data_IF_759868991701
#
_entry.id   IF_759868991701
#
_cell.length_a   1.000
_cell.length_b   1.000
_cell.length_c   1.000
_cell.angle_alpha   90.00
_cell.angle_beta   90.00
_cell.angle_gamma   90.00
#
_symmetry.space_group_name_H-M   'P 1'
#
loop_
_entity.id
_entity.type
_entity.pdbx_description
1 polymer ?
#
# COMPACT_ATOMS: atom_id res chain seq x y z
N UNK A 1 -99.37 24.71 -4.39
CA UNK A 1 -98.78 25.11 -5.66
C UNK A 1 -97.67 25.77 -5.21
N UNK A 2 -96.18 25.32 -5.50
CA UNK A 2 -95.64 24.55 -6.35
C UNK A 2 -94.06 24.31 -5.26
N UNK A 3 -93.72 22.93 -5.40
CA UNK A 3 -92.55 22.26 -5.51
C UNK A 3 -91.05 22.64 -5.73
N UNK A 4 -90.44 21.76 -4.81
CA UNK A 4 -88.88 21.68 -5.40
C UNK A 4 -88.19 22.87 -4.58
N UNK A 5 -86.76 22.28 -3.75
CA UNK A 5 -85.69 20.87 -3.83
C UNK A 5 -84.62 21.39 -2.86
N UNK A 6 -84.69 20.56 -1.91
CA UNK A 6 -83.27 20.19 -1.37
C UNK A 6 -82.27 20.24 -1.98
N UNK A 7 -81.76 21.12 -2.11
CA UNK A 7 -79.94 21.16 -2.72
C UNK A 7 -78.59 20.70 -1.75
N UNK A 8 -78.19 19.75 -1.50
CA UNK A 8 -77.39 19.29 -0.48
C UNK A 8 -75.98 18.95 -1.90
N UNK A 9 -74.77 20.23 -1.72
CA UNK A 9 -73.76 20.09 -2.68
C UNK A 9 -73.07 19.99 -1.74
N UNK A 10 -72.00 18.56 -1.56
CA UNK A 10 -70.77 18.38 -1.19
C UNK A 10 -69.51 19.57 -1.64
N UNK A 11 -69.02 19.98 -0.78
CA UNK A 11 -67.78 20.46 -0.81
C UNK A 11 -66.29 19.66 -0.80
N UNK A 12 -66.16 19.07 -2.63
CA UNK A 12 -65.08 18.72 -2.80
C UNK A 12 -63.52 19.29 -2.00
N UNK A 13 -63.45 19.05 -0.91
CA UNK A 13 -61.61 19.19 -0.92
C UNK A 13 -60.74 18.56 -1.90
N UNK A 14 -60.48 19.22 -2.79
CA UNK A 14 -59.12 18.85 -3.52
C UNK A 14 -57.66 18.61 -2.46
N UNK A 15 -58.07 17.34 -2.59
CA UNK A 15 -56.17 16.87 -1.91
C UNK A 15 -55.87 17.21 -3.07
N UNK A 16 -54.89 18.05 -3.63
CA UNK A 16 -53.74 17.79 -4.84
C UNK A 16 -52.60 16.88 -3.75
N UNK A 17 -52.08 15.55 -4.57
CA UNK A 17 -51.43 14.72 -4.41
C UNK A 17 -50.11 15.92 -5.09
N UNK A 18 -49.79 16.45 -4.40
CA UNK A 18 -47.89 16.70 -4.25
C UNK A 18 -47.28 15.69 -4.35
N UNK A 19 -47.56 14.65 -5.84
CA UNK A 19 -46.56 13.86 -5.57
C UNK A 19 -44.94 14.35 -5.60
N UNK A 20 -44.42 13.80 -4.96
CA UNK A 20 -42.79 14.05 -4.95
C UNK A 20 -42.03 13.70 -6.14
N UNK A 21 -42.17 14.51 -6.95
CA UNK A 21 -41.06 13.82 -8.36
C UNK A 21 -39.83 14.16 -7.81
N UNK A 22 -39.49 12.50 -7.47
CA UNK A 22 -37.88 12.74 -6.93
C UNK A 22 -37.37 12.48 -8.71
N UNK A 23 -36.17 12.99 -8.74
CA UNK A 23 -35.36 12.95 -9.94
C UNK A 23 -34.86 11.43 -9.96
N UNK A 24 -35.14 10.74 -11.20
CA UNK A 24 -34.82 9.82 -11.57
C UNK A 24 -33.91 9.93 -12.17
N UNK A 25 -32.79 9.17 -11.44
CA UNK A 25 -31.26 9.39 -11.61
C UNK A 25 -30.98 8.09 -12.63
N UNK A 26 -30.25 7.61 -13.64
CA UNK A 26 -29.85 6.74 -13.93
C UNK A 26 -29.08 5.48 -13.44
N UNK A 27 -29.64 4.34 -12.90
CA UNK A 27 -28.72 3.53 -12.61
C UNK A 27 -27.84 2.44 -13.46
N UNK A 28 -26.37 2.21 -13.03
CA UNK A 28 -24.98 2.43 -14.25
C UNK A 28 -24.71 1.28 -12.89
N UNK A 29 -23.81 -0.04 -13.97
CA UNK A 29 -23.28 -0.88 -13.32
C UNK A 29 -21.78 -0.40 -12.97
N UNK A 30 -20.92 -0.32 -12.08
CA UNK A 30 -19.32 -0.22 -11.80
C UNK A 30 -18.76 -0.47 -12.83
N UNK A 31 -18.58 -1.40 -13.87
CA UNK A 31 -18.05 -1.23 -15.38
C UNK A 31 -18.37 -0.28 -16.33
N UNK A 32 -19.51 0.27 -15.89
CA UNK A 32 -20.21 1.52 -16.99
C UNK A 32 -19.77 2.45 -16.52
N UNK A 33 -19.22 2.93 -15.22
CA UNK A 33 -19.08 4.07 -14.67
C UNK A 33 -16.89 3.93 -14.34
N UNK A 34 -16.45 2.74 -14.95
CA UNK A 34 -14.99 2.60 -14.46
C UNK A 34 -14.09 2.52 -16.24
N UNK A 35 -15.01 1.62 -17.10
CA UNK A 35 -14.12 1.05 -18.18
C UNK A 35 -13.98 2.56 -19.11
N UNK A 36 -12.90 2.79 -19.51
CA UNK A 36 -12.66 3.32 -20.51
C UNK A 36 -11.85 2.44 -22.05
N UNK A 37 -11.66 2.64 -22.89
CA UNK A 37 -10.95 1.86 -24.16
C UNK A 37 -9.77 2.21 -24.35
N UNK A 38 -8.69 3.14 -23.80
CA UNK A 38 -7.50 3.69 -23.84
C UNK A 38 -6.91 4.30 -22.51
N UNK A 39 -7.04 3.61 -21.72
CA UNK A 39 -6.84 3.82 -20.11
C UNK A 39 -5.29 4.85 -20.15
N UNK A 40 -4.23 4.26 -21.06
CA UNK A 40 -2.88 5.39 -20.86
C UNK A 40 -3.11 6.79 -21.44
N UNK A 41 -4.25 6.71 -22.24
CA UNK A 41 -4.32 7.59 -22.64
C UNK A 41 -5.44 8.93 -22.22
N UNK A 42 -6.47 8.18 -21.92
CA UNK A 42 -7.54 9.18 -20.89
C UNK A 42 -7.84 7.98 -19.92
N UNK A 43 -7.84 8.46 -18.97
CA UNK A 43 -9.11 7.65 -17.84
C UNK A 43 -9.84 7.75 -17.48
N UNK A 44 -10.60 9.15 -17.55
CA UNK A 44 -11.30 9.79 -17.46
C UNK A 44 -12.93 9.18 -17.73
N UNK A 45 -13.52 9.03 -16.25
CA UNK A 45 -14.73 8.14 -16.40
C UNK A 45 -16.07 8.69 -17.44
N UNK A 46 -16.06 7.98 -18.66
CA UNK A 46 -17.06 8.74 -19.66
C UNK A 46 -18.77 9.09 -19.01
N UNK A 47 -18.81 8.92 -17.52
CA UNK A 47 -19.59 9.85 -16.32
C UNK A 47 -19.22 10.70 -15.63
N UNK A 48 -17.93 11.17 -16.05
CA UNK A 48 -17.31 12.14 -15.22
C UNK A 48 -18.48 13.51 -15.13
N UNK A 49 -18.91 13.80 -13.70
CA UNK A 49 -20.39 14.80 -14.01
C UNK A 49 -21.09 14.91 -13.72
N UNK A 50 -21.73 13.42 -14.19
CA UNK A 50 -23.02 12.56 -13.81
C UNK A 50 -23.33 12.35 -12.55
N UNK A 51 -25.44 12.28 -12.05
CA UNK A 51 -25.40 12.06 -11.26
C UNK A 51 -26.01 10.75 -11.48
N UNK A 52 -25.33 9.56 -10.72
CA UNK A 52 -25.98 8.35 -11.03
C UNK A 52 -26.23 7.46 -9.55
N UNK A 53 -27.09 5.99 -9.98
CA UNK A 53 -27.35 5.16 -8.93
C UNK A 53 -26.40 3.76 -9.34
N UNK A 54 -26.01 3.32 -8.31
CA UNK A 54 -24.86 2.50 -8.54
C UNK A 54 -25.19 1.15 -6.88
N UNK A 55 -25.14 0.11 -7.58
CA UNK A 55 -25.26 -1.18 -6.66
C UNK A 55 -24.28 -1.65 -6.50
N UNK A 56 -23.60 -1.79 -5.49
CA UNK A 56 -22.17 -2.09 -4.68
C UNK A 56 -21.99 -2.94 -3.60
N UNK A 57 -21.06 -3.75 -3.90
CA UNK A 57 -20.87 -4.46 -2.05
C UNK A 57 -19.92 -3.85 -1.72
N UNK A 58 -19.86 -3.51 -0.77
CA UNK A 58 -18.82 -2.74 0.66
C UNK A 58 -17.98 -3.41 0.97
N UNK A 59 -16.32 -2.97 0.86
CA UNK A 59 -15.15 -3.96 0.88
C UNK A 59 -14.64 -3.59 2.32
N UNK A 60 -14.88 -2.65 2.96
CA UNK A 60 -14.02 -1.85 3.83
C UNK A 60 -14.95 -0.67 5.05
N UNK A 61 -15.02 -0.63 6.25
CA UNK A 61 -15.30 0.11 6.72
C UNK A 61 -15.29 1.86 6.32
N UNK A 62 -16.57 2.53 6.39
CA UNK A 62 -16.13 3.87 5.50
C UNK A 62 -15.10 4.85 6.14
N UNK A 63 -15.04 4.41 7.88
CA UNK A 63 -14.04 4.95 8.78
C UNK A 63 -12.69 4.37 8.36
N UNK A 64 -12.36 3.38 7.80
CA UNK A 64 -10.95 2.39 7.68
C UNK A 64 -9.58 3.82 6.80
N UNK A 65 -10.42 4.69 6.20
CA UNK A 65 -9.64 5.20 5.01
C UNK A 65 -9.07 6.16 5.85
N UNK A 66 -7.62 7.16 5.42
CA UNK A 66 -7.16 8.38 5.33
C UNK A 66 -7.56 9.18 4.34
N UNK A 67 -8.51 9.44 4.48
CA UNK A 67 -9.11 10.25 3.72
C UNK A 67 -9.70 11.63 4.08
N UNK A 68 -9.19 12.56 5.78
CA UNK A 68 -8.89 13.29 6.23
C UNK A 68 -10.37 13.12 6.99
N UNK A 69 -11.19 14.50 7.11
CA UNK A 69 -12.40 13.84 7.83
C UNK A 69 -13.75 13.28 7.05
N UNK A 70 -13.51 13.23 6.17
CA UNK A 70 -14.58 12.32 4.94
C UNK A 70 -14.45 10.97 5.23
N UNK A 71 -15.20 10.23 4.70
CA UNK A 71 -15.83 9.00 4.99
C UNK A 71 -15.93 8.08 3.28
N UNK A 72 -14.80 7.07 3.61
CA UNK A 72 -14.81 6.46 2.25
C UNK A 72 -14.76 5.21 2.13
N UNK A 73 -15.56 4.38 1.42
CA UNK A 73 -15.05 2.76 1.64
C UNK A 73 -14.74 2.26 -0.09
N UNK A 74 -13.63 1.77 -0.58
CA UNK A 74 -13.84 0.71 -1.74
C UNK A 74 -15.21 -0.09 -1.42
N UNK A 75 -15.85 -0.40 -3.01
CA UNK A 75 -16.78 -1.24 -3.55
C UNK A 75 -16.73 -2.20 -4.50
N UNK A 76 -17.14 -3.18 -4.62
CA UNK A 76 -17.31 -4.01 -6.00
C UNK A 76 -18.38 -4.57 -6.73
N UNK A 77 -18.79 -4.72 -7.42
CA UNK A 77 -19.87 -4.70 -8.56
C UNK A 77 -20.18 -6.47 -7.92
N UNK A 78 -21.31 -6.46 -6.84
CA UNK A 78 -21.39 -7.88 -6.16
C UNK A 78 -22.14 -8.82 -7.52
N UNK A 79 -22.38 -8.66 -8.95
CA UNK A 79 -22.76 -9.74 -9.67
C UNK A 79 -21.59 -9.88 -11.03
N UNK A 80 -20.47 -8.92 -10.87
CA UNK A 80 -19.55 -8.92 -12.16
C UNK A 80 -18.11 -9.34 -11.80
N UNK A 81 -17.72 -8.77 -10.08
CA UNK A 81 -16.88 -9.41 -9.27
C UNK A 81 -16.04 -10.32 -9.21
N UNK A 82 -14.60 -11.10 -10.20
CA UNK A 82 -13.49 -10.30 -10.36
C UNK A 82 -13.34 -10.05 -11.25
N UNK A 83 -14.38 -9.81 -12.27
CA UNK A 83 -14.00 -8.93 -14.01
C UNK A 83 -13.46 -7.89 -13.76
N UNK A 84 -12.87 -7.75 -14.67
CA UNK A 84 -11.83 -6.41 -14.80
C UNK A 84 -12.87 -5.20 -15.27
N UNK A 85 -12.33 -3.93 -14.11
CA UNK A 85 -13.66 -2.73 -13.94
C UNK A 85 -14.61 -3.04 -12.93
N UNK A 86 -14.36 -4.24 -12.61
CA UNK A 86 -16.00 -4.37 -10.96
C UNK A 86 -15.45 -3.54 -9.69
N UNK A 87 -14.27 -2.89 -9.43
CA UNK A 87 -13.35 -2.45 -8.43
C UNK A 87 -13.98 -0.58 -8.31
N UNK A 88 -14.17 0.06 -7.37
CA UNK A 88 -14.69 1.24 -7.29
C UNK A 88 -14.96 1.86 -5.89
N UNK A 89 -14.58 3.20 -5.80
CA UNK A 89 -14.95 4.09 -5.04
C UNK A 89 -15.67 5.00 -4.13
N UNK A 90 -16.02 5.10 -3.07
CA UNK A 90 -17.32 5.54 -2.81
C UNK A 90 -17.03 6.61 -1.56
N UNK A 91 -17.23 8.07 -2.06
CA UNK A 91 -16.83 9.37 -0.80
C UNK A 91 -17.92 10.09 -0.22
N UNK A 92 -17.96 10.12 1.14
CA UNK A 92 -18.97 11.29 1.14
C UNK A 92 -17.95 12.44 1.60
N UNK A 93 -17.95 14.18 1.12
CA UNK A 93 -16.87 14.58 1.32
C UNK A 93 -17.54 15.51 2.32
N UNK A 94 -18.52 16.12 2.64
CA UNK A 94 -19.44 16.05 3.91
C UNK A 94 -19.70 15.65 5.21
N UNK A 95 -18.52 16.41 6.08
CA UNK A 95 -18.30 15.05 7.48
C UNK A 95 -19.32 15.23 8.30
N UNK A 96 -20.56 16.56 7.85
CA UNK A 96 -21.36 16.82 9.07
C UNK A 96 -22.89 16.52 8.22
N UNK A 97 -22.57 15.67 7.24
CA UNK A 97 -23.76 15.78 6.61
C UNK A 97 -24.88 14.37 7.14
N UNK A 98 -25.84 14.43 7.32
CA UNK A 98 -26.60 13.24 8.28
C UNK A 98 -27.48 12.71 7.62
N UNK A 99 -28.42 11.85 7.44
CA UNK A 99 -28.90 10.93 6.61
C UNK A 99 -29.10 10.56 5.27
N UNK A 100 -27.36 10.33 5.46
CA UNK A 100 -26.99 9.16 3.79
C UNK A 100 -27.20 8.09 4.58
N UNK A 101 -27.24 7.57 5.50
CA UNK A 101 -26.70 6.55 6.17
C UNK A 101 -25.44 5.58 6.04
N UNK A 102 -24.65 6.67 5.68
CA UNK A 102 -23.40 5.95 5.16
C UNK A 102 -22.47 5.27 6.46
N UNK A 103 -22.55 6.05 6.99
CA UNK A 103 -21.56 5.17 8.37
C UNK A 103 -22.14 4.24 8.82
N UNK A 104 -23.69 3.44 8.50
CA UNK A 104 -24.01 2.24 9.09
C UNK A 104 -23.40 1.33 8.06
N UNK A 105 -22.35 1.42 6.56
CA UNK A 105 -22.51 0.16 6.21
C UNK A 105 -21.39 -0.37 6.78
N UNK A 106 -21.64 -1.59 6.59
CA UNK A 106 -20.09 -2.43 7.11
C UNK A 106 -19.82 -3.75 5.92
N UNK A 107 -18.41 -3.70 5.78
CA UNK A 107 -18.35 -5.32 4.79
C UNK A 107 -19.13 -5.72 4.55
N UNK A 108 -19.17 -6.58 3.25
CA UNK A 108 -20.33 -7.35 2.50
C UNK A 108 -21.71 -7.24 2.95
N UNK A 109 -22.22 -5.48 3.12
CA UNK A 109 -23.20 -5.11 2.91
C UNK A 109 -23.40 -5.19 0.99
N UNK A 110 -24.66 -5.04 0.61
CA UNK A 110 -24.89 -4.43 -0.45
C UNK A 110 -25.59 -3.47 -0.42
N UNK A 111 -25.44 -2.52 -1.50
CA UNK A 111 -26.37 -0.87 -1.41
C UNK A 111 -26.35 -0.45 -2.46
N UNK A 112 -27.54 0.23 -2.82
CA UNK A 112 -27.43 1.74 -3.90
C UNK A 112 -27.11 3.02 -3.39
N UNK A 113 -26.08 3.33 -4.11
CA UNK A 113 -25.75 4.37 -3.98
C UNK A 113 -25.74 5.84 -4.88
N UNK A 114 -26.16 6.65 -4.49
CA UNK A 114 -26.76 7.65 -4.82
C UNK A 114 -25.85 8.77 -5.09
N UNK A 115 -24.92 9.60 -5.80
CA UNK A 115 -23.58 10.54 -5.94
C UNK A 115 -23.26 10.86 -7.24
N UNK A 116 -22.69 11.77 -7.50
CA UNK A 116 -22.26 12.41 -8.37
C UNK A 116 -20.56 11.88 -9.09
N UNK A 117 -20.60 11.23 -10.29
CA UNK A 117 -19.77 10.57 -10.42
C UNK A 117 -17.78 11.34 -10.69
N UNK A 118 -16.95 11.59 -10.30
CA UNK A 118 -16.09 12.59 -9.76
C UNK A 118 -15.04 11.84 -9.74
N UNK A 119 -13.46 12.35 -9.84
CA UNK A 119 -12.28 12.69 -9.66
C UNK A 119 -11.28 12.80 -8.76
N UNK A 120 -10.45 12.16 -8.01
CA UNK A 120 -9.60 12.82 -7.20
C UNK A 120 -7.94 12.12 -7.83
N UNK A 121 -7.29 12.67 -8.07
CA UNK A 121 -5.89 11.81 -7.94
C UNK A 121 -5.55 11.03 -9.30
N UNK A 122 -6.57 10.70 -9.76
CA UNK A 122 -6.57 9.74 -11.38
C UNK A 122 -7.38 9.19 -10.66
N UNK A 123 -8.47 8.66 -9.35
CA UNK A 123 -8.94 7.50 -8.86
C UNK A 123 -10.51 7.91 -9.06
N UNK A 124 -11.29 7.04 -9.41
CA UNK A 124 -12.51 7.85 -10.43
C UNK A 124 -13.40 7.32 -9.17
N UNK A 125 -14.12 8.17 -8.50
CA UNK A 125 -15.03 8.12 -7.35
C UNK A 125 -16.99 8.63 -7.63
N UNK A 126 -17.22 8.12 -6.49
CA UNK A 126 -18.98 8.39 -6.29
C UNK A 126 -18.96 9.35 -5.07
N UNK A 127 -19.29 10.63 -6.00
CA UNK A 127 -19.43 11.54 -4.36
C UNK A 127 -20.64 11.96 -3.80
N UNK A 128 -21.03 11.26 -2.69
CA UNK A 128 -22.33 10.93 -2.42
C UNK A 128 -22.91 12.26 -2.14
N UNK A 129 -24.33 12.34 -2.42
CA UNK A 129 -25.35 13.49 -2.70
C UNK A 129 -25.78 13.74 -1.02
N UNK A 130 -25.02 15.35 -0.37
CA UNK A 130 -25.75 15.65 0.72
C UNK A 130 -26.28 16.86 0.98
N UNK A 131 -26.85 17.23 -0.21
CA UNK A 131 -27.29 18.12 -0.11
C UNK A 131 -28.85 18.61 -1.42
N UNK A 132 -29.80 17.63 -0.73
CA UNK A 132 -30.29 17.68 0.09
C UNK A 132 -29.48 16.07 0.03
N UNK A 133 -29.22 15.46 1.26
CA UNK A 133 -28.94 13.86 1.45
C UNK A 133 -29.71 13.11 1.16
N UNK A 134 -28.95 11.73 0.28
CA UNK A 134 -29.56 10.56 -0.32
C UNK A 134 -29.52 9.68 0.29
N UNK A 135 -30.30 9.26 1.45
CA UNK A 135 -29.62 7.65 2.03
C UNK A 135 -29.57 6.81 0.83
N UNK A 136 -28.25 6.08 1.31
CA UNK A 136 -27.47 5.09 0.91
C UNK A 136 -28.76 3.99 1.41
N UNK A 137 -29.14 2.93 0.25
CA UNK A 137 -30.16 1.88 0.71
C UNK A 137 -29.80 0.61 0.49
N UNK A 138 -29.18 0.08 2.29
CA UNK A 138 -28.87 -0.91 2.19
C UNK A 138 -29.65 -2.10 1.92
N UNK A 139 -29.98 -3.74 0.55
CA UNK A 139 -30.65 -4.39 -0.12
C UNK A 139 -30.61 -5.16 0.44
N UNK A 140 -29.21 -5.65 1.36
CA UNK A 140 -28.86 -7.31 1.37
C UNK A 140 -27.63 -7.33 2.20
N UNK A 141 -26.77 -8.65 2.24
CA UNK A 141 -25.51 -8.59 2.41
C UNK A 141 -24.85 -10.00 1.70
N UNK A 142 -24.33 -9.94 1.41
CA UNK A 142 -23.30 -11.10 1.14
C UNK A 142 -21.66 -11.48 1.48
N UNK A 143 -21.48 -12.34 0.82
CA UNK A 143 -19.87 -13.04 1.16
C UNK A 143 -18.83 -11.75 0.73
N UNK A 144 -18.01 -11.60 1.62
CA UNK A 144 -16.91 -10.97 0.88
C UNK A 144 -16.13 -11.76 0.06
N UNK A 145 -16.18 -11.74 -1.17
CA UNK A 145 -15.19 -11.97 -2.16
C UNK A 145 -13.96 -12.30 -1.88
N UNK A 146 -13.28 -13.20 -2.07
CA UNK A 146 -11.48 -13.47 -2.33
C UNK A 146 -10.71 -12.48 -2.75
N UNK A 147 -9.45 -11.89 -2.46
CA UNK A 147 -8.39 -11.21 -3.50
C UNK A 147 -8.39 -12.09 -4.54
N UNK A 148 -8.30 -10.94 -5.49
CA UNK A 148 -7.60 -11.31 -6.79
C UNK A 148 -6.00 -11.21 -6.96
N UNK A 149 -5.54 -12.57 -7.35
CA UNK A 149 -4.27 -12.56 -7.77
C UNK A 149 -3.86 -11.89 -8.67
N UNK A 150 -2.34 -11.02 -8.63
CA UNK A 150 -2.39 -10.05 -9.46
C UNK A 150 -0.70 -10.42 -9.52
N UNK A 151 -0.09 -9.59 -10.55
CA UNK A 151 1.40 -10.21 -10.64
C UNK A 151 2.18 -8.14 -10.21
N UNK A 152 2.97 -7.85 -9.94
CA UNK A 152 3.30 -6.91 -9.92
C UNK A 152 3.71 -6.00 -11.13
N UNK A 153 4.06 -6.84 -12.48
CA UNK A 153 3.86 -5.95 -13.72
C UNK A 153 2.53 -6.32 -13.82
N UNK A 154 1.07 -6.65 -13.67
CA UNK A 154 -0.31 -5.89 -13.45
C UNK A 154 -0.71 -4.23 -13.26
N UNK A 155 0.60 -4.40 -12.00
CA UNK A 155 0.15 -3.16 -12.07
C UNK A 155 0.95 -1.84 -12.11
N UNK A 156 2.25 -2.03 -13.09
CA UNK A 156 3.63 -1.30 -13.09
C UNK A 156 2.72 -0.20 -14.28
N UNK A 157 1.97 -0.74 -14.85
CA UNK A 157 1.60 0.90 -15.97
C UNK A 157 -0.33 0.92 -15.80
N UNK A 158 -0.35 2.05 -16.64
CA UNK A 158 -1.81 2.57 -16.65
C UNK A 158 -2.61 1.38 -17.86
N UNK A 159 -1.70 1.13 -19.16
CA UNK A 159 -2.24 0.15 -19.95
C UNK A 159 -3.48 -0.99 -19.02
N UNK A 160 -2.64 -1.47 -18.45
CA UNK A 160 -3.41 -2.82 -17.59
C UNK A 160 -3.88 -2.55 -16.01
N UNK A 161 -3.13 -2.10 -15.81
CA UNK A 161 -3.26 -1.49 -13.97
C UNK A 161 -4.47 -0.96 -13.30
N UNK A 162 -5.31 0.15 -14.63
CA UNK A 162 -6.32 0.43 -14.58
C UNK A 162 -7.71 -0.01 -14.51
N UNK A 163 -7.92 -1.23 -15.27
CA UNK A 163 -8.58 -1.92 -14.61
C UNK A 163 -9.09 -2.80 -13.48
N UNK A 164 -7.97 -2.77 -12.59
CA UNK A 164 -7.90 -3.06 -11.43
C UNK A 164 -7.77 -2.07 -10.33
N UNK A 165 -7.99 -0.50 -10.89
CA UNK A 165 -8.65 0.77 -9.72
C UNK A 165 -9.40 -0.06 -8.62
N UNK A 166 -9.11 -0.02 -7.64
CA UNK A 166 -10.02 0.09 -6.40
C UNK A 166 -10.31 -1.35 -6.19
N UNK A 167 -9.48 -2.98 -6.82
CA UNK A 167 -9.50 -4.18 -6.26
C UNK A 167 -8.85 -4.85 -5.00
N UNK A 168 -9.78 -5.46 -4.50
CA UNK A 168 -9.36 -6.34 -3.61
C UNK A 168 -8.20 -7.04 -3.82
N UNK A 169 -6.97 -7.13 -4.17
CA UNK A 169 -5.71 -8.00 -4.54
C UNK A 169 -4.79 -8.62 -3.36
N UNK A 170 -4.00 -9.78 -4.20
CA UNK A 170 -3.05 -10.14 -3.51
C UNK A 170 -1.81 -10.57 -3.97
N UNK A 171 -0.88 -10.23 -4.05
CA UNK A 171 0.42 -10.42 -5.31
C UNK A 171 1.29 -11.43 -3.52
N UNK A 172 1.47 -12.48 -4.56
CA UNK A 172 2.34 -13.53 -3.58
C UNK A 172 4.19 -13.13 -4.14
N UNK A 173 4.54 -13.82 -3.24
CA UNK A 173 6.63 -14.15 -3.03
C UNK A 173 6.82 -12.35 -4.05
N UNK A 174 6.50 -11.55 -3.30
CA UNK A 174 7.03 -9.95 -3.52
C UNK A 174 8.18 -10.07 -3.16
N UNK A 175 9.30 -9.06 -3.53
CA UNK A 175 10.48 -8.33 -2.76
C UNK A 175 10.20 -6.81 -2.53
N UNK A 176 11.03 -6.57 -1.46
CA UNK A 176 10.91 -5.27 -1.39
C UNK A 176 12.13 -4.46 -2.09
N UNK A 177 12.64 -3.79 -3.05
CA UNK A 177 13.25 -2.85 -3.42
C UNK A 177 13.67 -1.90 -2.42
N UNK A 178 12.82 -0.91 -1.96
CA UNK A 178 13.25 0.33 -1.53
C UNK A 178 11.78 0.57 -0.54
N UNK A 179 12.54 0.51 0.97
CA UNK A 179 11.71 1.00 1.81
C UNK A 179 11.02 1.95 2.36
N UNK A 180 11.99 2.96 1.70
CA UNK A 180 12.47 3.97 2.01
C UNK A 180 11.71 5.56 1.27
N UNK A 181 10.98 5.29 0.60
CA UNK A 181 9.99 6.14 0.05
C UNK A 181 9.97 7.13 0.17
N UNK A 182 9.69 8.85 0.14
CA UNK A 182 8.27 9.62 0.38
C UNK A 182 7.22 9.35 0.53
N UNK A 183 6.57 10.27 1.84
CA UNK A 183 5.18 9.35 1.98
C UNK A 183 4.85 8.28 2.27
N UNK A 184 5.80 7.91 3.09
CA UNK A 184 5.57 6.47 3.97
C UNK A 184 5.28 5.19 2.79
N UNK A 185 5.64 5.38 1.62
CA UNK A 185 5.98 4.12 0.74
C UNK A 185 7.06 3.46 0.64
N UNK A 186 6.78 2.50 -0.04
CA UNK A 186 8.13 1.48 -0.61
C UNK A 186 7.55 0.70 -2.08
N UNK A 187 8.77 0.21 -2.42
CA UNK A 187 8.61 0.06 -4.07
C UNK A 187 8.74 -1.85 -3.63
N UNK A 188 8.64 -2.27 -4.32
CA UNK A 188 8.83 -4.04 -4.76
C UNK A 188 8.56 -4.36 -5.86
N UNK A 189 8.92 -5.43 -6.08
CA UNK A 189 8.77 -6.96 -7.41
C UNK A 189 8.21 -8.27 -6.96
N UNK A 190 7.93 -8.91 -7.86
CA UNK A 190 7.70 -10.08 -7.62
C UNK A 190 8.26 -11.12 -9.16
N UNK A 191 8.18 -11.97 -8.56
CA UNK A 191 8.35 -13.35 -9.90
C UNK A 191 8.18 -12.87 -11.64
N UNK A 192 7.66 -11.51 -11.45
CA UNK A 192 7.04 -11.10 -13.31
C UNK A 192 7.80 -10.09 -13.57
N UNK A 193 8.78 -9.22 -12.23
CA UNK A 193 9.96 -8.28 -13.01
C UNK A 193 9.27 -7.04 -12.84
N UNK A 194 8.03 -6.82 -12.89
CA UNK A 194 7.28 -5.62 -12.85
C UNK A 194 7.57 -4.86 -11.40
N UNK A 195 7.18 -3.40 -11.02
CA UNK A 195 7.41 -2.58 -10.21
C UNK A 195 6.17 -2.21 -9.88
N UNK A 196 5.88 -2.02 -8.10
CA UNK A 196 4.88 -1.80 -8.08
C UNK A 196 5.17 -1.09 -6.25
N UNK A 197 3.74 -0.60 -5.81
CA UNK A 197 4.08 0.06 -4.76
C UNK A 197 3.34 -0.43 -3.61
N UNK A 198 3.93 -0.26 -2.16
CA UNK A 198 3.30 -0.22 -1.13
C UNK A 198 2.64 1.22 -0.40
N UNK A 199 1.57 1.34 -0.10
CA UNK A 199 0.75 2.72 0.30
C UNK A 199 0.11 2.46 1.88
N UNK A 200 -0.15 3.61 2.49
CA UNK A 200 -0.12 3.71 3.93
C UNK A 200 -1.62 4.01 3.85
N UNK A 201 -2.63 3.94 2.54
CA UNK A 201 -4.02 4.68 2.84
C UNK A 201 -4.98 4.20 3.95
N UNK A 202 -4.53 2.98 4.52
CA UNK A 202 -5.36 2.81 5.46
C UNK A 202 -5.35 3.40 6.76
N UNK A 203 -6.02 3.84 7.65
CA UNK A 203 -5.46 4.52 9.09
C UNK A 203 -4.66 3.60 9.80
N UNK A 204 -5.08 2.75 10.07
CA UNK A 204 -3.91 1.34 10.92
C UNK A 204 -2.81 1.93 10.40
N UNK A 205 -1.91 1.40 9.14
CA UNK A 205 -0.45 2.08 8.87
C UNK A 205 -0.29 3.37 8.78
N UNK A 206 -1.31 4.20 8.13
CA UNK A 206 -1.01 5.79 8.41
C UNK A 206 -0.49 6.26 10.23
N UNK A 207 -0.89 5.74 10.86
CA UNK A 207 -1.03 6.32 12.48
C UNK A 207 -0.14 5.81 13.05
N UNK A 208 0.54 3.82 12.45
CA UNK A 208 1.79 3.98 12.89
C UNK A 208 2.93 4.62 12.30
N UNK A 209 2.69 4.97 10.70
CA UNK A 209 3.84 5.83 10.43
C UNK A 209 3.95 7.10 10.97
N UNK A 210 2.41 8.13 11.14
CA UNK A 210 2.70 9.35 11.74
C UNK A 210 2.91 9.29 13.45
N UNK A 211 3.35 7.64 13.99
CA UNK A 211 3.73 7.67 15.57
C UNK A 211 5.14 7.16 15.05
N UNK A 212 5.66 7.07 14.24
CA UNK A 212 7.30 7.02 13.90
C UNK A 212 8.05 5.48 14.69
N UNK A 213 6.78 4.56 14.44
CA UNK A 213 6.90 3.32 14.93
C UNK A 213 6.52 2.25 14.31
N UNK A 214 6.66 2.38 12.87
CA UNK A 214 6.43 1.31 12.14
C UNK A 214 6.95 1.62 10.49
N UNK A 215 7.81 1.16 10.16
CA UNK A 215 8.26 1.37 8.65
C UNK A 215 8.21 0.33 7.62
N UNK A 216 7.94 0.45 6.33
CA UNK A 216 8.03 -0.83 5.56
C UNK A 216 9.30 -2.04 5.96
N UNK A 217 9.01 -3.32 5.65
CA UNK A 217 9.78 -4.39 5.91
C UNK A 217 11.61 -3.83 4.81
N UNK A 218 12.15 -3.99 5.12
CA UNK A 218 13.63 -3.76 4.39
C UNK A 218 14.01 -4.03 3.07
N UNK A 219 14.60 -3.18 2.52
CA UNK A 219 14.66 -4.13 0.50
C UNK A 219 15.31 -5.43 1.37
N UNK A 220 14.72 -6.32 0.22
CA UNK A 220 15.37 -8.05 0.05
C UNK A 220 14.33 -8.75 0.87
N UNK A 221 13.41 -7.87 1.37
CA UNK A 221 12.20 -8.93 2.41
C UNK A 221 11.36 -9.47 1.36
N UNK A 222 11.33 -10.68 1.38
CA UNK A 222 10.61 -11.46 0.58
C UNK A 222 8.91 -11.65 1.43
N UNK A 223 8.05 -11.41 0.99
CA UNK A 223 6.20 -11.12 1.19
C UNK A 223 5.65 -11.55 0.61
N UNK A 224 4.82 -11.68 0.98
CA UNK A 224 3.30 -11.87 0.62
C UNK A 224 2.24 -10.25 0.98
N UNK A 225 0.98 -9.83 -0.16
CA UNK A 225 0.92 -8.55 0.73
C UNK A 225 -0.65 -8.83 0.07
N UNK A 226 -1.78 -8.51 0.66
CA UNK A 226 -3.03 -8.49 0.62
C UNK A 226 -3.55 -6.92 0.43
N UNK A 227 -4.36 -5.93 -0.36
CA UNK A 227 -4.93 -5.05 -0.28
C UNK A 227 -5.51 -4.11 -1.16
N UNK A 228 -6.00 -3.01 -0.99
CA UNK A 228 -6.99 -2.49 -2.09
C UNK A 228 -5.81 -1.37 -3.14
N UNK A 229 -6.01 -1.46 -4.53
CA UNK A 229 -5.32 -1.69 -5.64
C UNK A 229 -5.34 0.56 -5.89
N UNK A 230 -4.88 1.10 -5.64
CA UNK A 230 -4.74 2.64 -5.77
C UNK A 230 -3.87 3.17 -6.69
N UNK A 231 -4.50 4.43 -7.43
CA UNK A 231 -3.77 5.02 -8.67
C UNK A 231 -3.05 6.23 -7.87
N UNK A 232 -1.82 6.06 -7.56
CA UNK A 232 -0.94 7.37 -7.00
C UNK A 232 -0.39 8.15 -7.97
N UNK A 233 -0.69 9.45 -7.68
CA UNK A 233 -0.07 10.35 -8.48
C UNK A 233 1.30 10.27 -8.00
N UNK A 234 2.17 9.98 -8.54
CA UNK A 234 4.10 10.22 -7.91
C UNK A 234 4.56 11.63 -8.75
N UNK A 235 4.03 12.47 -9.43
CA UNK A 235 4.27 13.71 -9.88
C UNK A 235 5.61 13.85 -10.32
N UNK A 236 5.39 12.89 -11.70
CA UNK A 236 6.45 12.87 -12.61
C UNK A 236 6.34 11.60 -13.72
N UNK A 237 5.15 11.08 -14.37
CA UNK A 237 5.26 10.30 -15.84
C UNK A 237 5.84 8.67 -15.31
N UNK A 238 5.71 8.39 -14.43
CA UNK A 238 5.60 7.15 -13.80
C UNK A 238 4.34 6.98 -13.12
N UNK A 239 3.42 6.36 -13.78
CA UNK A 239 2.14 6.05 -12.80
C UNK A 239 2.01 4.20 -13.21
N UNK A 240 2.63 3.92 -11.81
CA UNK A 240 2.25 2.81 -11.48
C UNK A 240 1.60 2.61 -10.45
N UNK A 241 0.37 1.71 -9.93
CA UNK A 241 -0.85 1.62 -8.86
C UNK A 241 0.26 1.12 -7.74
N UNK A 242 -0.78 1.49 -6.49
CA UNK A 242 -0.34 1.10 -5.21
C UNK A 242 -1.43 -0.04 -4.63
N UNK A 243 -0.33 -1.12 -4.20
CA UNK A 243 -1.20 -2.00 -2.59
C UNK A 243 -1.23 -1.44 -1.46
N UNK A 244 -2.21 -1.42 -1.22
CA UNK A 244 -2.93 -0.77 0.32
C UNK A 244 -3.70 -1.76 0.95
N UNK A 245 -2.48 -2.52 2.37
CA UNK A 245 -3.12 -3.12 2.75
C UNK A 245 -3.62 -2.46 3.92
N UNK A 246 -4.76 -3.05 4.84
CA UNK A 246 -5.54 -2.46 5.24
C UNK A 246 -4.90 -2.48 7.22
N UNK A 247 -3.66 -3.87 7.61
CA UNK A 247 -3.47 -3.89 8.30
C UNK A 247 -2.44 -5.00 8.78
N UNK A 248 -1.60 -5.12 9.92
CA UNK A 248 -0.66 -6.54 9.60
C UNK A 248 -0.74 -7.64 9.18
N UNK A 249 -1.90 -8.34 9.00
CA UNK A 249 -2.60 -9.63 8.46
C UNK A 249 -2.86 -9.41 7.13
N UNK A 250 -2.74 -8.44 6.39
CA UNK A 250 -2.27 -7.92 5.20
C UNK A 250 -1.19 -8.04 4.67
N UNK A 251 -0.12 -8.56 5.68
CA UNK A 251 1.38 -8.94 5.14
C UNK A 251 1.95 -9.53 6.03
N UNK A 252 2.31 -10.75 4.84
CA UNK A 252 2.71 -12.13 5.85
C UNK A 252 4.56 -11.74 4.95
N UNK A 253 5.37 -11.78 6.21
CA UNK A 253 6.78 -11.92 6.09
C UNK A 253 7.05 -13.59 5.88
N UNK A 254 7.66 -13.73 5.02
CA UNK A 254 8.28 -14.87 4.02
C UNK A 254 9.74 -14.92 4.72
N UNK A 255 10.15 -14.41 4.11
CA UNK A 255 11.90 -13.79 4.37
C UNK A 255 12.43 -12.95 4.77
N UNK A 256 13.69 -12.54 5.58
CA UNK A 256 13.99 -11.12 5.52
C UNK A 256 15.70 -11.11 5.54
N UNK A 257 16.31 -10.42 5.02
CA UNK A 257 18.02 -10.47 5.10
C UNK A 257 18.19 -10.19 6.05
N UNK A 258 19.40 -10.81 6.40
CA UNK A 258 19.91 -10.87 7.71
C UNK A 258 20.64 -9.81 8.41
N UNK A 259 20.27 -8.96 9.56
CA UNK A 259 20.26 -7.98 9.87
C UNK A 259 21.42 -7.45 10.89
N UNK A 260 22.54 -6.44 10.44
CA UNK A 260 23.40 -6.61 10.83
C UNK A 260 24.08 -5.69 11.66
N UNK A 261 24.45 -5.41 13.11
CA UNK A 261 23.87 -4.17 13.91
C UNK A 261 25.78 -4.52 15.05
N UNK A 262 25.36 -3.53 15.87
CA UNK A 262 26.39 -3.70 16.98
C UNK A 262 28.06 -4.05 16.25
N UNK A 263 28.45 -3.55 15.30
CA UNK A 263 30.05 -3.52 14.70
C UNK A 263 30.65 -2.76 15.34
N UNK A 264 31.50 -3.63 16.02
CA UNK A 264 32.71 -3.28 17.10
C UNK A 264 34.28 -3.82 16.75
N UNK A 265 35.42 -2.97 16.84
CA UNK A 265 36.77 -3.21 16.52
C UNK A 265 37.52 -3.45 17.81
N UNK A 266 37.98 -4.40 18.02
CA UNK A 266 39.01 -3.94 19.33
C UNK A 266 40.65 -4.72 18.56
N UNK A 267 41.77 -3.82 18.90
CA UNK A 267 41.80 -3.04 19.65
C UNK A 267 41.01 -1.57 18.42
N UNK A 268 40.82 -0.61 19.15
CA UNK A 268 40.13 0.42 18.90
C UNK A 268 40.91 1.38 17.72
N UNK A 269 42.85 1.47 18.52
CA UNK A 269 43.73 2.18 17.99
C UNK A 269 44.57 1.34 17.43
N UNK A 270 44.94 -0.08 16.89
CA UNK A 270 45.97 -0.77 16.48
C UNK A 270 47.36 -0.23 15.89
N UNK A 271 48.40 -0.77 16.99
CA UNK A 271 49.75 -0.98 16.88
C UNK A 271 50.20 -1.83 15.86
N UNK A 272 51.73 -2.22 14.97
CA UNK A 272 51.55 -2.81 13.89
C UNK A 272 52.22 -4.00 14.47
N UNK A 273 52.21 -4.62 15.87
CA UNK A 273 52.01 -5.84 16.44
C UNK A 273 50.75 -6.39 16.99
N UNK A 274 49.64 -5.48 17.09
CA UNK A 274 48.00 -5.79 16.89
C UNK A 274 47.55 -6.43 16.22
N UNK A 275 46.94 -7.66 16.26
CA UNK A 275 46.19 -8.33 15.06
C UNK A 275 44.46 -7.67 16.24
N UNK A 276 43.94 -7.13 14.82
CA UNK A 276 42.43 -6.27 14.85
C UNK A 276 40.88 -7.66 15.08
N UNK A 277 40.44 -7.68 15.87
CA UNK A 277 39.39 -8.39 16.01
C UNK A 277 37.96 -7.32 15.72
N UNK A 278 37.15 -7.89 14.85
CA UNK A 278 35.99 -7.30 14.32
C UNK A 278 35.08 -8.20 14.47
N UNK A 279 33.94 -7.67 15.47
CA UNK A 279 32.77 -8.76 15.76
C UNK A 279 31.20 -7.38 15.63
N UNK A 280 30.59 -8.44 15.13
CA UNK A 280 29.15 -7.95 14.48
C UNK A 280 28.05 -8.85 15.23
N UNK A 281 26.68 -8.08 15.54
CA UNK A 281 25.63 -8.84 16.18
C UNK A 281 24.75 -9.20 14.60
N UNK A 282 25.13 -10.56 14.37
CA UNK A 282 23.98 -10.75 12.97
C UNK A 282 22.85 -11.76 13.37
N UNK A 283 21.49 -11.09 13.19
CA UNK A 283 19.96 -11.88 13.36
C UNK A 283 19.54 -12.14 11.91
N UNK A 284 19.19 -13.24 12.11
CA UNK A 284 17.92 -13.15 11.03
C UNK A 284 16.81 -14.41 11.13
N UNK A 285 15.65 -13.92 10.45
CA UNK A 285 14.56 -14.62 11.02
C UNK A 285 14.37 -16.31 10.98
N UNK A 286 15.44 -16.71 9.72
CA UNK A 286 15.68 -18.25 9.58
C UNK A 286 16.57 -18.79 10.36
N UNK A 287 18.00 -18.65 9.77
CA UNK A 287 19.53 -18.48 10.32
C UNK A 287 20.43 -17.93 9.21
N UNK A 288 21.34 -17.56 9.68
CA UNK A 288 22.58 -16.90 9.19
C UNK A 288 23.31 -18.29 8.30
N UNK A 289 23.26 -18.03 7.02
CA UNK A 289 24.10 -19.41 6.56
C UNK A 289 25.94 -18.77 5.94
N UNK A 290 26.09 -17.75 5.97
CA UNK A 290 27.43 -17.34 5.90
C UNK A 290 27.37 -15.84 6.16
N UNK A 291 28.76 -15.55 6.96
CA UNK A 291 29.40 -14.36 7.72
C UNK A 291 30.70 -14.29 7.30
N UNK A 292 30.84 -13.27 6.86
CA UNK A 292 32.31 -12.55 6.20
C UNK A 292 32.82 -11.29 6.46
N UNK A 293 34.11 -10.89 6.89
CA UNK A 293 34.65 -9.61 6.75
C UNK A 293 35.35 -9.91 5.63
N UNK A 294 35.29 -8.88 5.08
CA UNK A 294 36.10 -8.12 4.01
C UNK A 294 37.08 -7.36 4.15
N UNK A 295 38.62 -7.29 4.14
CA UNK A 295 39.24 -5.99 4.43
C UNK A 295 40.36 -5.91 3.31
N UNK A 296 40.91 -4.74 3.35
CA UNK A 296 41.70 -4.23 2.43
C UNK A 296 42.90 -3.39 2.93
N UNK A 297 43.77 -3.46 2.81
CA UNK A 297 45.31 -2.67 3.42
C UNK A 297 45.84 -1.90 1.92
N UNK A 298 46.20 -0.44 2.66
CA UNK A 298 46.32 0.20 1.57
C UNK A 298 46.40 0.49 0.34
N UNK A 299 44.81 0.06 -0.08
CA UNK A 299 43.97 0.48 -1.12
C UNK A 299 44.77 -1.23 -2.49
N UNK A 300 44.60 -1.68 -1.58
CA UNK A 300 44.59 -3.62 -2.39
C UNK A 300 43.26 -4.43 -2.52
N UNK A 301 43.20 -4.63 -3.10
CA UNK A 301 41.78 -5.69 -3.05
C UNK A 301 41.48 -6.45 -1.88
N UNK A 302 39.98 -6.51 -2.11
CA UNK A 302 39.80 -7.00 -0.65
C UNK A 302 40.00 -8.13 -0.22
N UNK A 303 40.38 -9.07 1.01
CA UNK A 303 40.67 -10.18 1.47
C UNK A 303 39.31 -10.46 1.97
N UNK A 304 39.04 -11.62 1.94
CA UNK A 304 37.31 -12.30 2.55
C UNK A 304 37.82 -13.48 4.07
N UNK A 305 37.63 -12.93 5.10
CA UNK A 305 37.67 -14.18 5.71
C UNK A 305 36.31 -14.37 6.33
N UNK A 306 36.08 -15.60 6.47
CA UNK A 306 34.76 -16.36 6.96
C UNK A 306 34.89 -15.51 9.06
N UNK A 307 33.58 -15.35 9.40
CA UNK A 307 33.39 -15.02 11.08
C UNK A 307 33.17 -16.41 11.82
N UNK A 308 33.59 -16.28 12.91
CA UNK A 308 33.12 -17.23 13.62
C UNK A 308 31.81 -17.24 14.33
N UNK A 309 31.09 -17.97 14.46
CA UNK A 309 29.60 -17.61 15.19
C UNK A 309 29.89 -17.83 16.97
N UNK A 310 29.75 -17.16 17.87
CA UNK A 310 29.22 -17.63 19.12
C UNK A 310 27.68 -16.95 19.57
N UNK A 311 26.60 -18.05 19.29
CA UNK A 311 24.88 -17.18 19.49
C UNK A 311 24.89 -16.16 18.17
N UNK A 312 24.35 -15.43 18.35
CA UNK A 312 24.34 -13.76 17.42
C UNK A 312 26.00 -13.27 17.25
N UNK A 313 26.34 -13.38 18.02
CA UNK A 313 27.67 -12.80 17.38
C UNK A 313 28.79 -13.37 16.95
N UNK A 314 28.97 -12.87 15.70
CA UNK A 314 30.03 -13.24 14.98
C UNK A 314 31.10 -12.32 14.68
N UNK A 315 32.23 -13.13 14.92
CA UNK A 315 33.61 -12.71 15.27
C UNK A 315 35.04 -12.75 13.89
N UNK A 316 36.03 -12.30 13.49
CA UNK A 316 36.79 -12.30 12.80
C UNK A 316 38.00 -11.64 12.97
N UNK A 317 39.27 -11.93 13.00
CA UNK A 317 40.72 -11.43 12.95
C UNK A 317 41.23 -10.94 12.21
N UNK A 318 41.50 -9.43 11.70
CA UNK A 318 42.35 -9.17 10.88
C UNK A 318 43.88 -9.33 10.94
N UNK A 319 44.92 -9.78 10.60
CA UNK A 319 46.50 -10.20 11.16
C UNK A 319 46.48 -8.51 11.56
N UNK A 320 47.61 -8.67 11.99
CA UNK A 320 48.45 -7.02 12.55
C UNK A 320 49.08 -6.62 11.05
N UNK A 321 48.79 -5.77 10.78
CA UNK A 321 49.48 -4.91 9.53
C UNK A 321 51.00 -4.09 9.96
N UNK A 322 51.36 -3.23 8.86
CA UNK A 322 52.78 -2.52 9.23
C UNK A 322 51.99 -1.22 9.82
N UNK A 323 53.12 -0.42 10.45
CA UNK A 323 52.97 0.56 10.96
C UNK A 323 52.41 1.69 10.03
N UNK A 324 51.28 2.59 10.07
CA UNK A 324 50.84 3.32 9.17
C UNK A 324 50.21 2.86 7.74
N UNK A 325 49.64 1.69 8.28
CA UNK A 325 49.07 0.81 6.93
C UNK A 325 47.58 1.37 7.47
N UNK A 326 46.59 2.12 6.31
CA UNK A 326 45.27 1.99 5.70
C UNK A 326 44.16 1.07 5.83
N UNK A 327 43.68 0.42 6.87
CA UNK A 327 42.93 -1.04 6.33
C UNK A 327 41.60 -0.19 6.41
N UNK A 328 40.82 -0.67 5.10
CA UNK A 328 39.28 -0.45 5.29
C UNK A 328 38.26 -1.63 5.20
N UNK A 329 37.28 -2.13 5.75
CA UNK A 329 36.60 -3.03 6.04
C UNK A 329 34.89 -2.63 6.02
N UNK A 330 34.38 -4.22 5.86
CA UNK A 330 32.93 -4.28 5.59
C UNK A 330 32.18 -5.47 5.95
N UNK A 331 31.28 -5.86 6.84
CA UNK A 331 30.80 -7.08 6.71
C UNK A 331 29.77 -7.70 5.91
N UNK A 332 29.46 -8.67 4.98
CA UNK A 332 28.60 -9.18 4.46
C UNK A 332 28.18 -10.82 5.54
N UNK A 333 26.25 -10.74 5.22
CA UNK A 333 25.95 -11.86 5.63
C UNK A 333 25.00 -12.37 4.71
N UNK A 334 24.79 -13.87 4.62
CA UNK A 334 23.44 -14.49 3.81
C UNK A 334 22.58 -15.33 4.78
N UNK A 335 21.67 -15.53 4.47
CA UNK A 335 21.01 -16.30 5.45
C UNK A 335 20.65 -17.73 4.76
N UNK A 336 20.33 -18.54 5.07
CA UNK A 336 19.77 -19.95 4.64
C UNK A 336 18.70 -19.83 3.41
N UNK A 337 18.04 -18.82 2.75
CA UNK A 337 17.25 -18.64 1.58
C UNK A 337 18.03 -17.95 0.07
N UNK A 338 19.59 -17.45 0.78
CA UNK A 338 20.29 -16.62 0.11
C UNK A 338 19.97 -15.14 -0.11
N UNK A 339 19.45 -14.63 0.96
CA UNK A 339 19.02 -13.31 1.29
C UNK A 339 20.47 -12.76 1.46
N UNK A 340 20.89 -11.45 1.15
CA UNK A 340 22.65 -10.87 1.73
C UNK A 340 22.14 -9.76 1.58
N UNK A 341 22.72 -9.65 3.13
CA UNK A 341 23.18 -7.65 3.34
C UNK A 341 24.70 -7.52 3.77
N UNK A 342 24.82 -6.41 3.36
CA UNK A 342 26.08 -5.91 3.92
C UNK A 342 26.05 -4.76 5.29
N UNK A 343 27.27 -4.49 6.05
CA UNK A 343 27.31 -3.43 6.63
C UNK A 343 29.35 -2.46 6.84
N UNK A 344 29.12 -1.39 6.40
CA UNK A 344 27.81 -0.34 5.48
C UNK A 344 26.91 -0.96 4.47
N UNK A 345 26.03 -0.66 4.68
CA UNK A 345 24.93 -0.77 2.71
C UNK A 345 25.78 -0.43 1.84
N UNK A 346 26.19 0.71 2.33
CA UNK A 346 27.34 1.35 1.34
C UNK A 346 28.74 0.84 1.55
N UNK A 347 29.46 0.36 0.58
CA UNK A 347 30.65 -0.30 0.46
C UNK A 347 31.54 0.81 -0.45
N UNK A 348 31.11 1.95 -0.46
CA UNK A 348 32.33 2.92 -1.93
C UNK A 348 32.94 3.60 -0.97
N UNK A 349 34.01 3.78 -0.95
CA UNK A 349 34.81 4.99 -1.04
C UNK A 349 34.31 6.63 -0.87
N UNK A 350 33.33 6.53 -2.15
CA UNK A 350 32.79 8.56 -1.93
C UNK A 350 32.10 8.85 -1.27
N UNK A 351 31.94 7.56 -0.46
CA UNK A 351 30.77 8.43 0.81
C UNK A 351 31.29 8.42 2.08
N UNK A 352 32.61 7.95 2.24
CA UNK A 352 33.28 7.84 3.26
C UNK A 352 32.39 6.89 4.65
N UNK A 353 31.94 6.22 4.08
CA UNK A 353 30.72 5.13 5.32
C UNK A 353 31.58 3.82 5.32
N UNK A 354 32.31 3.38 4.61
CA UNK A 354 33.23 2.12 4.61
C UNK A 354 34.14 2.20 6.22
N UNK A 355 33.77 1.28 6.79
CA UNK A 355 34.40 1.08 8.43
C UNK A 355 36.02 1.37 8.00
N UNK A 356 36.67 1.60 8.70
CA UNK A 356 38.58 1.69 8.80
C UNK A 356 39.13 2.46 9.85
N UNK A 357 40.55 2.21 10.04
CA UNK A 357 41.57 2.54 10.66
C UNK A 357 42.53 2.59 10.19
N UNK A 358 43.73 3.27 10.98
CA UNK A 358 45.14 3.51 10.39
C UNK A 358 45.54 3.11 11.69
N UNK A 359 46.94 2.00 11.71
CA UNK A 359 47.92 1.31 12.37
C UNK A 359 48.73 2.22 12.91
N UNK A 360 49.10 2.58 13.69
CA UNK A 360 49.93 3.59 14.84
C UNK A 360 50.71 2.91 15.85
N UNK A 361 52.16 2.85 15.39
CA UNK A 361 52.96 2.99 16.70
C UNK A 361 53.46 4.05 17.41
#
# INVERSE_FOLDING_TARGET
MTRYVTAFCVLFMLFGLAGRVHAQYDTLTVRQIQWVPDPAADDISPHFGDTVVVKAMVMNDPRALWVGARWACFVVDPDSFPNPWSGFFVIQHDTFAVGTNFGFLQPGMIAYFTGVVDEFSHLTQLALLTNPPVPVEIIGVGTLPSPVTLTAADLQSRDVGEQYESFFVHIDNATIINNALGSNRASFTDPSGGITFLDDYFFFFRNMFNQGIFNWPPAGTNFSVTGFVRDIDFNAGAEPYSVNPRDTLDLQILTNPPVISDVVRNPGVPTSSDPVTVSATIVDNGSVQEAKLHYSVNWGPFQEMTMTANADTFSAVIPAQPNNSFVRYFISAVDNVGDATTFPGDTSQATGSILHYVVRD
#
